data_IF_421278033587
#
_entry.id   IF_421278033587
#
_cell.length_a   1.000
_cell.length_b   1.000
_cell.length_c   1.000
_cell.angle_alpha   90.00
_cell.angle_beta   90.00
_cell.angle_gamma   90.00
#
_symmetry.space_group_name_H-M   'P 1'
#
loop_
_entity.id
_entity.type
_entity.pdbx_description
1 polymer ?
#
# COMPACT_ATOMS: atom_id res chain seq x y z
N UNK A 1 -15.75 4.32 9.77
CA UNK A 1 -16.11 2.83 9.27
C UNK A 1 -15.11 2.72 8.77
N UNK A 2 -14.92 1.19 9.21
CA UNK A 2 -13.49 0.53 8.69
C UNK A 2 -14.08 0.16 7.20
N UNK A 3 -13.05 -0.14 6.39
CA UNK A 3 -13.32 -0.40 5.28
C UNK A 3 -13.44 -2.12 5.04
N UNK A 4 -14.33 -2.74 4.17
CA UNK A 4 -15.41 -3.93 4.50
C UNK A 4 -14.78 -4.44 3.00
N UNK A 5 -14.79 -5.75 2.66
CA UNK A 5 -15.07 -6.60 1.08
C UNK A 5 -16.16 -6.28 0.43
N UNK A 6 -16.93 -5.83 -0.50
CA UNK A 6 -17.80 -5.14 -1.13
C UNK A 6 -17.88 -3.73 -1.31
N UNK A 7 -16.95 -2.94 -0.37
CA UNK A 7 -16.91 -1.39 -0.52
C UNK A 7 -16.37 -0.81 -1.68
N UNK A 8 -16.49 0.05 -1.96
CA UNK A 8 -16.12 0.96 -2.76
C UNK A 8 -14.82 1.74 -2.11
N UNK A 9 -13.72 1.73 -2.32
CA UNK A 9 -12.54 2.82 -1.97
C UNK A 9 -13.11 4.20 -1.83
N UNK A 10 -12.72 5.23 -1.31
CA UNK A 10 -12.87 6.11 -1.03
C UNK A 10 -12.24 7.03 -2.17
N UNK A 11 -12.71 7.86 -2.64
CA UNK A 11 -12.16 9.16 -3.33
C UNK A 11 -11.49 9.67 -2.69
N UNK A 12 -9.59 9.71 -3.26
CA UNK A 12 -8.32 10.13 -2.47
C UNK A 12 -7.32 10.29 -3.32
N UNK A 13 -6.79 11.05 -2.67
CA UNK A 13 -5.43 11.81 -3.90
C UNK A 13 -4.09 11.70 -3.25
N UNK A 14 -2.97 10.57 -3.89
CA UNK A 14 -2.01 10.60 -3.37
C UNK A 14 -0.75 11.55 -4.40
N UNK A 15 0.28 11.20 -3.71
CA UNK A 15 1.66 12.01 -3.82
C UNK A 15 2.71 10.82 -4.15
N UNK A 16 3.04 10.74 -5.66
CA UNK A 16 4.48 9.90 -5.94
C UNK A 16 5.30 10.60 -6.41
N UNK A 17 6.65 9.88 -6.06
CA UNK A 17 7.57 10.54 -6.67
C UNK A 17 8.37 9.69 -7.95
N UNK A 18 8.21 10.23 -8.92
CA UNK A 18 8.76 9.28 -10.55
C UNK A 18 9.89 9.86 -10.79
N UNK A 19 10.67 9.30 -11.83
CA UNK A 19 11.89 9.79 -12.36
C UNK A 19 11.55 11.01 -12.91
N UNK A 20 11.17 11.85 -13.42
CA UNK A 20 10.42 12.84 -14.20
C UNK A 20 10.30 14.30 -12.97
N UNK A 21 9.76 13.58 -11.54
CA UNK A 21 9.59 14.25 -10.58
C UNK A 21 8.16 14.01 -9.93
N UNK A 22 7.23 14.99 -8.85
CA UNK A 22 6.31 14.21 -8.08
C UNK A 22 4.72 14.71 -9.01
N UNK A 23 4.38 13.62 -8.81
CA UNK A 23 2.77 14.03 -9.69
C UNK A 23 2.16 13.52 -8.89
N UNK A 24 0.79 13.68 -8.94
CA UNK A 24 -0.62 13.22 -8.56
C UNK A 24 -1.56 12.06 -9.10
N UNK A 25 -2.09 11.39 -8.46
CA UNK A 25 -2.37 9.81 -8.89
C UNK A 25 -3.55 9.83 -7.55
N UNK A 26 -4.69 10.20 -8.34
CA UNK A 26 -6.29 9.79 -7.82
C UNK A 26 -6.43 8.15 -7.71
N UNK A 27 -7.26 7.80 -7.25
CA UNK A 27 -7.85 6.61 -6.64
C UNK A 27 -8.49 6.33 -7.92
N UNK A 28 -9.41 6.67 -8.90
CA UNK A 28 -10.21 6.56 -10.01
C UNK A 28 -8.82 6.04 -11.15
N UNK A 29 -7.90 7.05 -11.28
CA UNK A 29 -6.49 6.91 -12.10
C UNK A 29 -6.01 5.67 -11.65
N UNK A 30 -5.71 5.04 -10.36
CA UNK A 30 -5.06 3.77 -10.12
C UNK A 30 -6.01 2.57 -10.07
N UNK A 31 -7.44 2.65 -10.20
CA UNK A 31 -8.15 1.73 -9.85
C UNK A 31 -10.00 1.30 -10.79
N UNK A 32 -9.97 2.50 -10.89
CA UNK A 32 -10.83 2.16 -12.17
C UNK A 32 -10.61 1.71 -13.80
N UNK A 33 -11.41 0.33 -13.70
CA UNK A 33 -10.92 -0.57 -14.63
C UNK A 33 -10.20 -1.69 -14.50
N UNK A 34 -9.17 -1.60 -13.63
CA UNK A 34 -8.39 -1.84 -13.13
C UNK A 34 -8.05 -3.37 -11.97
N UNK A 35 -7.68 -3.92 -11.72
CA UNK A 35 -7.44 -4.95 -10.82
C UNK A 35 -5.91 -4.89 -10.02
N UNK A 36 -5.92 -4.42 -9.00
CA UNK A 36 -4.74 -3.67 -8.59
C UNK A 36 -4.72 -4.46 -6.97
N UNK A 37 -3.57 -4.58 -6.59
CA UNK A 37 -2.95 -4.85 -5.33
C UNK A 37 -2.40 -3.79 -4.45
N UNK A 38 -2.83 -3.44 -3.45
CA UNK A 38 -2.63 -2.16 -2.85
C UNK A 38 -2.28 -2.86 -1.25
N UNK A 39 -1.39 -2.52 -1.23
CA UNK A 39 -0.72 -3.23 0.33
C UNK A 39 -0.35 -1.58 1.43
N UNK A 40 -0.47 -1.63 2.69
CA UNK A 40 0.02 -0.32 3.23
C UNK A 40 1.06 -0.73 4.34
N UNK A 41 1.53 0.41 4.92
CA UNK A 41 2.63 -0.25 5.74
C UNK A 41 2.43 1.24 6.66
N UNK A 42 2.96 0.22 7.95
CA UNK A 42 3.77 1.75 9.03
C UNK A 42 4.06 3.18 9.04
N UNK A 43 5.43 2.34 7.68
CA UNK A 43 6.31 3.31 7.29
C UNK A 43 7.22 2.93 6.49
N UNK A 44 7.50 4.00 5.61
CA UNK A 44 8.62 4.04 5.01
C UNK A 44 10.11 3.94 6.08
N UNK A 45 11.24 2.65 5.53
CA UNK A 45 12.35 2.66 6.23
C UNK A 45 12.52 2.36 7.72
N UNK A 46 11.31 1.82 8.69
CA UNK A 46 10.89 0.93 9.21
C UNK A 46 11.55 -0.71 9.06
N UNK A 47 11.56 -1.12 10.24
CA UNK A 47 12.77 -3.05 9.77
C UNK A 47 11.53 -3.68 9.31
N UNK A 48 10.28 -3.90 9.67
CA UNK A 48 9.15 -4.63 9.01
C UNK A 48 8.78 -4.89 7.94
N UNK A 49 8.66 -3.28 7.78
CA UNK A 49 8.29 -2.60 6.32
C UNK A 49 9.30 -2.91 5.12
N UNK A 50 10.73 -2.94 5.39
CA UNK A 50 11.99 -2.38 4.67
C UNK A 50 12.60 -3.65 4.88
N UNK A 51 12.62 -5.11 5.52
CA UNK A 51 13.14 -6.08 5.42
C UNK A 51 12.25 -6.93 5.25
N UNK A 52 11.04 -7.28 5.20
CA UNK A 52 10.03 -8.58 5.13
C UNK A 52 8.64 -8.29 4.40
N UNK A 53 7.97 -7.06 4.51
CA UNK A 53 6.85 -7.04 3.68
C UNK A 53 6.86 -6.08 1.93
N UNK A 54 7.91 -5.12 2.24
CA UNK A 54 8.02 -4.35 0.94
C UNK A 54 8.60 -5.86 -0.07
N UNK A 55 9.48 -6.26 0.33
CA UNK A 55 10.53 -7.21 -0.46
C UNK A 55 9.78 -8.64 -0.99
N UNK A 56 9.02 -8.99 -0.12
CA UNK A 56 8.05 -10.00 -0.55
C UNK A 56 6.98 -9.49 -2.00
N UNK A 57 6.38 -8.43 -1.69
CA UNK A 57 5.96 -8.31 -3.28
C UNK A 57 6.54 -7.87 -4.23
N UNK A 58 8.00 -7.15 -3.58
CA UNK A 58 8.53 -6.93 -4.93
C UNK A 58 9.32 -8.21 -5.35
N UNK A 59 9.64 -9.03 -4.81
CA UNK A 59 9.94 -10.29 -5.08
C UNK A 59 8.83 -11.18 -6.21
N UNK A 60 8.13 -11.55 -5.45
CA UNK A 60 6.75 -11.59 -6.11
C UNK A 60 5.92 -11.24 -7.38
N UNK A 61 6.37 -9.69 -7.35
CA UNK A 61 5.63 -8.87 -8.26
C UNK A 61 5.34 -9.25 -9.63
N UNK A 62 6.31 -9.93 -10.49
CA UNK A 62 6.01 -10.56 -11.73
C UNK A 62 4.89 -11.78 -11.90
N UNK A 63 4.88 -12.80 -10.79
CA UNK A 63 4.05 -13.66 -10.32
C UNK A 63 2.59 -13.56 -9.98
N UNK A 64 2.56 -12.22 -8.82
CA UNK A 64 0.94 -11.32 -9.16
C UNK A 64 1.00 -10.58 -10.26
N UNK A 65 1.21 -9.94 -11.17
CA UNK A 65 1.14 -9.60 -12.48
C UNK A 65 0.79 -10.48 -13.22
N UNK A 66 1.45 -12.03 -13.57
CA UNK A 66 1.07 -12.86 -14.85
C UNK A 66 -0.40 -13.37 -14.08
N UNK A 67 -0.68 -13.35 -12.78
CA UNK A 67 -2.19 -13.95 -11.95
C UNK A 67 -3.41 -12.65 -13.30
N UNK A 68 -3.19 -11.76 -13.81
CA UNK A 68 -3.97 -10.65 -14.24
C UNK A 68 -3.81 -9.64 -13.24
N UNK A 69 -3.14 -9.23 -12.46
CA UNK A 69 -3.56 -7.56 -11.66
C UNK A 69 -2.65 -6.90 -12.61
N UNK A 70 -3.43 -5.95 -12.61
CA UNK A 70 -2.90 -4.65 -13.82
C UNK A 70 -1.45 -4.26 -13.03
N UNK A 71 -1.90 -3.60 -11.37
CA UNK A 71 -1.01 -2.66 -10.49
C UNK A 71 -0.75 -3.24 -9.63
N UNK A 72 0.85 -2.47 -8.96
CA UNK A 72 0.68 -2.97 -7.57
C UNK A 72 1.19 -1.69 -6.73
N UNK A 73 0.57 -1.13 -5.31
CA UNK A 73 0.75 -0.39 -5.16
C UNK A 73 1.16 -0.46 -3.54
N UNK A 74 2.38 0.33 -2.94
CA UNK A 74 2.75 0.19 -1.71
C UNK A 74 2.36 1.66 -1.31
N UNK A 75 1.33 2.05 0.22
CA UNK A 75 0.74 3.04 0.61
C UNK A 75 1.23 3.50 1.87
N UNK A 76 1.75 4.12 2.70
CA UNK A 76 1.89 5.05 3.58
C UNK A 76 1.82 6.32 3.99
N UNK A 77 2.00 6.47 5.53
CA UNK A 77 1.85 7.61 5.86
C UNK A 77 3.05 8.33 6.02
N UNK A 78 3.60 8.77 4.75
CA UNK A 78 4.89 9.81 4.86
C UNK A 78 4.83 10.77 3.48
N UNK A 79 5.63 11.57 3.71
CA UNK A 79 5.50 12.41 2.57
C UNK A 79 6.24 11.84 1.03
N UNK A 80 6.07 11.87 -0.06
CA UNK A 80 6.90 12.05 -1.13
C UNK A 80 7.57 11.81 -1.61
N UNK A 81 8.72 12.59 -0.52
CA UNK A 81 10.12 12.74 -0.90
C UNK A 81 10.39 11.15 -0.22
N UNK A 82 9.99 11.01 1.14
CA UNK A 82 10.90 9.56 1.92
C UNK A 82 9.91 8.60 1.27
N UNK A 83 9.17 8.82 0.49
CA UNK A 83 8.31 7.37 -0.24
C UNK A 83 8.83 7.14 -1.57
N UNK A 84 9.55 8.82 -2.08
CA UNK A 84 10.69 8.49 -3.65
C UNK A 84 11.79 7.48 -3.06
N UNK A 85 12.58 7.98 -1.96
CA UNK A 85 13.90 7.81 -0.97
C UNK A 85 13.62 6.20 -1.28
N UNK A 86 13.00 5.40 -0.47
CA UNK A 86 12.45 4.86 -0.37
C UNK A 86 12.31 3.83 -1.01
N UNK A 87 11.72 4.19 -2.62
CA UNK A 87 11.43 3.44 -3.57
C UNK A 87 12.65 3.15 -4.25
N UNK A 88 13.81 3.47 -4.26
CA UNK A 88 14.86 4.03 -4.83
C UNK A 88 16.00 3.33 -4.44
N UNK A 89 15.82 2.92 -2.84
CA UNK A 89 16.70 2.27 -1.85
C UNK A 89 16.18 0.80 -1.55
N UNK A 90 15.14 0.49 -1.99
CA UNK A 90 14.68 -1.05 -2.13
C UNK A 90 14.76 -1.71 -3.89
N UNK A 91 15.05 -0.54 -4.38
CA UNK A 91 14.93 -1.06 -6.08
C UNK A 91 13.25 -1.51 -6.37
N UNK A 92 12.35 -0.85 -6.13
CA UNK A 92 11.20 -0.96 -6.35
C UNK A 92 10.62 0.66 -7.22
N UNK A 93 11.56 1.67 -7.46
CA UNK A 93 11.09 2.77 -8.44
C UNK A 93 11.29 1.26 -9.95
N UNK A 94 10.15 2.20 -9.99
CA UNK A 94 9.51 1.57 -11.79
C UNK A 94 8.98 0.15 -11.94
N UNK A 95 8.83 -0.07 -11.00
CA UNK A 95 8.23 -1.76 -10.67
C UNK A 95 6.70 -1.76 -9.91
N UNK A 96 6.84 -0.62 -8.85
CA UNK A 96 5.30 -0.80 -8.20
C UNK A 96 5.27 1.01 -7.89
N UNK A 97 3.97 1.24 -7.35
CA UNK A 97 3.45 2.42 -7.06
C UNK A 97 3.87 3.03 -5.95
N UNK A 98 4.64 4.04 -5.14
CA UNK A 98 4.94 4.11 -3.89
C UNK A 98 4.09 5.52 -3.68
N UNK A 99 2.81 4.75 -2.91
CA UNK A 99 1.92 6.31 -2.62
C UNK A 99 2.35 7.11 -1.58
N UNK A 100 2.56 8.42 -1.25
CA UNK A 100 2.26 9.37 0.07
C UNK A 100 1.30 9.39 0.10
N UNK A 101 0.66 8.77 1.29
CA UNK A 101 -0.97 9.89 1.94
C UNK A 101 -0.33 10.32 3.33
N UNK A 102 0.25 11.54 2.80
CA UNK A 102 1.02 12.43 3.85
C UNK A 102 -0.04 12.42 4.89
N UNK A 103 -0.91 13.15 4.88
CA UNK A 103 -2.09 13.77 5.70
C UNK A 103 -2.99 12.37 6.41
N UNK A 104 -2.32 11.41 6.04
CA UNK A 104 -3.32 10.34 6.74
C UNK A 104 -4.71 10.41 5.57
N UNK A 105 -4.59 11.36 5.15
CA UNK A 105 -6.37 11.33 4.65
C UNK A 105 -7.20 10.24 3.94
N UNK A 106 -6.85 9.52 3.10
CA UNK A 106 -7.02 7.83 2.46
C UNK A 106 -6.98 6.65 3.76
N UNK A 107 -6.02 6.69 4.35
CA UNK A 107 -5.71 5.90 5.73
C UNK A 107 -6.87 5.78 6.87
N UNK A 108 -7.33 7.38 7.32
CA UNK A 108 -8.54 7.60 8.20
C UNK A 108 -9.76 7.47 7.56
N UNK A 109 -10.16 7.69 5.61
CA UNK A 109 -11.08 7.19 5.32
C UNK A 109 -11.54 6.00 5.18
N UNK A 110 -10.55 5.09 5.10
CA UNK A 110 -11.11 3.63 5.00
C UNK A 110 -10.72 2.81 6.38
N UNK A 111 -10.26 4.14 7.58
CA UNK A 111 -10.89 3.16 8.70
C UNK A 111 -9.96 2.41 9.48
N UNK A 112 -8.38 2.16 8.80
CA UNK A 112 -7.11 1.59 9.00
C UNK A 112 -6.26 2.43 10.02
N UNK A 113 -6.45 3.69 10.42
CA UNK A 113 -5.38 4.38 10.97
C UNK A 113 -5.17 3.76 12.58
N UNK A 114 -3.86 3.97 12.51
CA UNK A 114 -3.54 3.44 13.84
C UNK A 114 -2.51 5.02 14.82
N UNK A 115 -2.80 5.12 16.08
CA UNK A 115 -1.42 5.72 16.78
C UNK A 115 -0.75 4.81 17.15
N UNK A 116 0.66 4.85 16.48
CA UNK A 116 2.02 4.67 17.23
C UNK A 116 2.81 5.28 17.69
N UNK A 117 2.69 6.27 18.14
CA UNK A 117 3.22 7.02 18.64
C UNK A 117 4.47 6.61 20.02
N UNK A 118 3.54 5.05 20.31
CA UNK A 118 5.04 4.82 21.37
C UNK A 118 5.90 4.25 20.92
N UNK A 119 6.24 4.00 19.98
CA UNK A 119 7.50 3.69 18.78
C UNK A 119 7.59 5.12 18.31
N UNK A 120 7.26 6.27 17.92
CA UNK A 120 8.03 7.46 17.81
C UNK A 120 7.60 7.95 15.98
N UNK A 121 6.51 7.22 15.84
CA UNK A 121 5.78 7.25 14.28
C UNK A 121 4.94 7.83 14.56
N UNK A 122 3.77 8.65 15.48
CA UNK A 122 2.28 8.79 15.80
C UNK A 122 1.56 8.47 14.93
N UNK A 123 0.42 8.99 14.33
CA UNK A 123 -0.18 8.65 13.16
C UNK A 123 0.31 7.82 12.19
N UNK A 124 -0.21 6.67 11.67
CA UNK A 124 0.31 6.08 10.64
C UNK A 124 -1.11 4.86 10.09
N UNK A 125 -0.64 4.29 9.29
CA UNK A 125 -1.48 3.03 8.67
C UNK A 125 -1.14 1.77 9.31
N UNK A 126 -2.62 1.21 9.76
CA UNK A 126 -2.14 -0.54 10.12
C UNK A 126 -1.76 -0.84 8.89
N UNK A 127 -0.96 -1.99 9.38
CA UNK A 127 -0.39 -2.88 8.20
C UNK A 127 -2.08 -3.62 7.56
N UNK A 128 -1.90 -3.84 5.75
CA UNK A 128 -2.86 -4.59 5.52
C UNK A 128 -2.19 -4.73 4.32
N UNK A 129 -2.95 -5.59 3.81
CA UNK A 129 -3.08 -5.71 1.88
C UNK A 129 -4.60 -5.95 1.53
N UNK A 130 -4.66 -5.81 0.31
CA UNK A 130 -6.19 -5.76 -0.48
C UNK A 130 -5.92 -5.95 -1.78
N UNK A 131 -6.85 -6.87 -2.29
CA UNK A 131 -7.05 -6.86 -3.78
C UNK A 131 -8.58 -5.84 -4.16
N UNK A 132 -8.07 -5.33 -4.96
CA UNK A 132 -9.39 -4.12 -5.25
C UNK A 132 -9.46 -4.45 -7.02
N UNK A 133 -10.46 -4.45 -7.40
CA UNK A 133 -11.37 -4.72 -8.77
C UNK A 133 -12.27 -3.42 -8.94
N UNK A 134 -12.22 -2.46 -9.98
CA UNK A 134 -12.56 -1.09 -10.57
C UNK A 134 -12.90 -0.47 -9.28
N UNK A 135 -11.98 -0.51 -8.73
CA UNK A 135 -11.92 0.60 -7.18
C UNK A 135 -12.81 -0.40 -5.83
N UNK A 136 -13.34 -1.26 -5.97
CA UNK A 136 -14.12 -2.30 -5.02
C UNK A 136 -13.20 -3.40 -4.81
N UNK A 137 -13.30 -3.22 -3.15
CA UNK A 137 -12.40 -4.50 -2.09
C UNK A 137 -13.06 -5.82 -2.28
N UNK A 138 -12.33 -6.68 -3.07
CA UNK A 138 -12.56 -8.01 -3.33
C UNK A 138 -11.74 -8.85 -2.01
N UNK A 139 -10.20 -8.69 -1.48
CA UNK A 139 -10.02 -8.92 -0.41
C UNK A 139 -9.39 -7.91 0.38
N UNK A 140 -9.18 -8.36 1.84
CA UNK A 140 -9.25 -7.44 2.95
C UNK A 140 -8.50 -8.47 4.28
N UNK A 141 -6.89 -8.02 3.92
CA UNK A 141 -6.05 -8.99 4.88
C UNK A 141 -5.25 -7.54 6.11
N UNK A 142 -6.09 -7.64 7.45
CA UNK A 142 -5.14 -6.34 8.39
C UNK A 142 -4.63 -7.66 9.35
N UNK A 143 -3.24 -7.28 9.56
CA UNK A 143 -2.50 -7.49 10.31
C UNK A 143 -3.38 -7.11 11.89
N UNK A 144 -3.29 -8.08 12.63
CA UNK A 144 -3.73 -7.89 13.92
C UNK A 144 -2.37 -6.49 15.23
N UNK A 145 -1.22 -6.87 14.48
CA UNK A 145 -0.21 -6.40 15.47
C UNK A 145 0.77 -5.39 13.88
N UNK A 146 1.10 -4.24 13.80
CA UNK A 146 2.18 -4.23 12.87
C UNK A 146 3.48 -4.33 12.99
N UNK A 147 3.66 -5.29 13.49
CA UNK A 147 5.49 -6.14 13.73
C UNK A 147 4.97 -7.12 12.87
N UNK A 148 3.55 -7.79 12.89
CA UNK A 148 3.54 -9.16 11.84
C UNK A 148 3.27 -8.53 10.26
N UNK A 149 3.82 -9.20 9.08
CA UNK A 149 3.73 -9.36 8.58
C UNK A 149 3.49 -10.39 7.20
N UNK A 150 2.48 -11.26 7.74
CA UNK A 150 1.95 -12.84 7.55
C UNK A 150 0.84 -12.40 6.80
N UNK A 151 -0.68 -12.03 7.46
CA UNK A 151 -1.85 -12.30 6.50
C UNK A 151 -1.42 -11.00 5.21
N UNK A 152 -0.79 -9.89 5.47
CA UNK A 152 -0.76 -8.98 4.19
C UNK A 152 0.57 -9.38 3.70
N UNK A 153 0.86 -10.63 3.96
CA UNK A 153 2.06 -10.67 2.97
C UNK A 153 2.19 -10.68 1.57
N UNK A 154 2.97 -10.91 0.71
CA UNK A 154 2.70 -11.71 -0.97
C UNK A 154 2.25 -12.59 -0.86
N UNK A 155 2.68 -13.71 -0.20
CA UNK A 155 2.31 -15.44 -0.58
C UNK A 155 0.75 -15.35 0.22
N UNK A 156 0.60 -14.41 1.33
CA UNK A 156 -0.54 -14.79 1.45
C UNK A 156 -1.95 -14.17 0.17
N UNK A 157 -1.24 -12.93 -0.17
CA UNK A 157 -2.27 -12.46 -1.64
C UNK A 157 -2.40 -13.54 -2.98
N UNK A 158 -0.78 -14.22 -3.24
CA UNK A 158 -0.73 -15.15 -4.13
C UNK A 158 -2.29 -16.10 -3.92
N UNK A 159 -2.14 -16.14 -2.88
CA UNK A 159 -2.99 -17.55 -2.39
C UNK A 159 -4.08 -16.78 -2.69
N UNK A 160 -4.81 -15.40 -2.82
CA UNK A 160 -6.04 -15.54 -2.84
C UNK A 160 -6.00 -14.98 -4.94
N UNK A 161 -5.21 -14.55 -5.29
CA UNK A 161 -5.14 -13.92 -6.81
C UNK A 161 -5.84 -15.11 -8.25
#
# INVERSE_FOLDING_TARGET
MTIAIGDKLPAATFKEKTADGPVEITTDQLFAGKRVVLFAVPGAFTPTCSLNHLPGYLENRDTILGKGVDDIAVVAVNDWHVMGAWAQSSGGMGKIHFLADWDAGFTKAVGLDADLSAGGLGLRSKRYSMLVEDGVVKALNVEESPGQATVSGAAAMLEQL
#
